data_IF_299028787971
#
_entry.id   IF_299028787971
#
_cell.length_a   1.000
_cell.length_b   1.000
_cell.length_c   1.000
_cell.angle_alpha   90.00
_cell.angle_beta   90.00
_cell.angle_gamma   90.00
#
_symmetry.space_group_name_H-M   'P 1'
#
loop_
_entity.id
_entity.type
_entity.pdbx_description
1 polymer ?
#
# COMPACT_ATOMS: atom_id res chain seq x y z
N UNK A 1 -4.39 6.40 -4.80
CA UNK A 1 -4.72 5.71 -3.47
C UNK A 1 -4.88 6.21 -2.22
N UNK A 2 -6.10 6.51 -1.58
CA UNK A 2 -6.20 7.20 0.08
C UNK A 2 -5.32 6.35 0.66
N UNK A 3 -5.33 6.40 2.15
CA UNK A 3 -5.03 6.04 3.49
C UNK A 3 -5.58 4.48 3.76
N UNK A 4 -7.03 5.10 3.52
CA UNK A 4 -8.46 4.17 3.75
C UNK A 4 -8.55 2.95 2.86
N UNK A 5 -7.99 3.35 1.81
CA UNK A 5 -8.26 2.28 0.27
C UNK A 5 -6.68 1.70 0.78
N UNK A 6 -5.75 2.02 1.16
CA UNK A 6 -4.16 1.18 1.56
C UNK A 6 -4.57 0.47 2.68
N UNK A 7 -5.49 1.21 3.49
CA UNK A 7 -5.74 0.02 5.30
C UNK A 7 -6.24 -1.11 4.27
N UNK A 8 -7.52 -1.46 3.57
CA UNK A 8 -8.41 -2.06 3.44
C UNK A 8 -7.18 -3.37 2.43
N UNK A 9 -6.65 -2.90 1.63
CA UNK A 9 -5.82 -3.63 0.92
C UNK A 9 -4.96 -4.42 1.35
N UNK A 10 -3.96 -3.62 2.54
CA UNK A 10 -3.31 -4.17 3.24
C UNK A 10 -3.45 -4.99 4.08
N UNK A 11 -4.71 -5.06 4.82
CA UNK A 11 -5.18 -5.71 5.94
C UNK A 11 -5.03 -5.07 7.25
N UNK A 12 -4.05 -3.91 7.59
CA UNK A 12 -3.64 -3.22 8.22
C UNK A 12 -5.08 -2.84 9.26
N UNK A 13 -4.36 -2.34 10.67
CA UNK A 13 -4.98 -1.55 11.28
C UNK A 13 -4.80 -0.28 10.94
N UNK A 14 -5.65 0.81 11.49
CA UNK A 14 -5.85 2.27 11.47
C UNK A 14 -4.42 2.61 11.52
N UNK A 15 -3.79 2.61 12.62
CA UNK A 15 -2.57 2.93 13.22
C UNK A 15 -1.38 2.62 12.35
N UNK A 16 -1.55 1.40 11.99
CA UNK A 16 -0.18 0.72 11.16
C UNK A 16 -0.17 1.19 9.59
N UNK A 17 -1.47 1.80 9.29
CA UNK A 17 -2.46 2.33 7.35
C UNK A 17 -1.08 3.60 7.84
N UNK A 18 -1.18 4.17 8.79
CA UNK A 18 -0.81 5.75 8.83
C UNK A 18 0.57 5.68 9.25
N UNK A 19 1.48 4.68 9.63
CA UNK A 19 2.52 4.28 9.78
C UNK A 19 3.25 4.35 8.13
N UNK A 20 2.56 3.22 7.72
CA UNK A 20 3.43 2.87 6.01
C UNK A 20 2.94 3.57 4.89
N UNK A 21 1.72 3.87 5.32
CA UNK A 21 1.25 4.72 3.98
C UNK A 21 2.12 5.53 3.33
N UNK A 22 2.91 6.34 4.00
CA UNK A 22 3.60 7.53 3.28
C UNK A 22 4.65 6.47 2.43
N UNK A 23 5.62 5.78 3.16
CA UNK A 23 6.56 4.77 2.73
C UNK A 23 6.44 4.31 1.19
N UNK A 24 5.45 3.65 1.73
CA UNK A 24 4.53 2.77 0.04
C UNK A 24 4.20 3.43 -0.99
N UNK A 25 3.48 4.72 -0.20
CA UNK A 25 3.00 5.60 -1.52
C UNK A 25 4.36 6.15 -2.31
N UNK A 26 5.22 6.53 -1.50
CA UNK A 26 7.20 7.54 -2.56
C UNK A 26 7.66 6.03 -2.96
N UNK A 27 7.36 4.72 -2.33
CA UNK A 27 7.65 3.29 -2.88
C UNK A 27 7.15 3.54 -5.10
N UNK A 28 6.28 3.03 -4.63
CA UNK A 28 5.06 3.00 -5.66
C UNK A 28 5.69 4.65 -6.50
N UNK A 29 5.41 5.61 -6.15
CA UNK A 29 5.56 6.41 -7.21
C UNK A 29 7.16 6.37 -7.38
N UNK A 30 8.15 6.14 -7.10
CA UNK A 30 9.69 5.96 -7.65
C UNK A 30 9.49 4.17 -9.09
N UNK A 31 8.60 3.64 -8.05
CA UNK A 31 8.40 2.71 -9.41
C UNK A 31 7.46 3.05 -10.34
N UNK A 32 7.00 4.01 -10.47
CA UNK A 32 5.80 4.47 -11.40
C UNK A 32 4.71 3.80 -11.40
N UNK A 33 4.32 3.13 -10.09
CA UNK A 33 2.94 2.45 -9.89
C UNK A 33 1.98 3.21 -9.66
N UNK A 34 1.23 3.68 -10.92
CA UNK A 34 0.31 4.82 -10.70
C UNK A 34 -1.20 4.28 -11.16
N UNK A 35 -1.42 3.23 -11.23
CA UNK A 35 -2.97 2.97 -11.85
C UNK A 35 -3.34 2.20 -10.84
N UNK A 36 -4.77 2.11 -10.16
CA UNK A 36 -4.53 1.86 -8.89
C UNK A 36 -5.23 0.41 -9.03
N UNK A 37 -5.15 -0.57 -9.63
CA UNK A 37 -5.25 -2.19 -10.07
C UNK A 37 -3.81 -2.52 -9.72
N UNK A 38 -2.58 -1.81 -10.13
CA UNK A 38 -1.65 -1.90 -10.04
C UNK A 38 -0.98 -1.79 -8.58
N UNK A 39 -1.36 -0.46 -7.66
CA UNK A 39 -1.09 -0.31 -6.55
C UNK A 39 -1.74 -1.38 -5.93
N UNK A 40 -3.00 -2.02 -6.29
CA UNK A 40 -3.46 -2.70 -5.33
C UNK A 40 -2.78 -4.23 -5.27
N UNK A 41 -1.97 -4.61 -6.54
CA UNK A 41 -1.38 -5.49 -6.82
C UNK A 41 0.23 -5.60 -6.04
N UNK A 42 0.62 -4.45 -5.69
CA UNK A 42 1.67 -4.51 -5.60
C UNK A 42 1.88 -4.51 -3.92
N UNK A 43 0.58 -3.96 -3.13
CA UNK A 43 0.72 -3.80 -1.70
C UNK A 43 0.28 -5.29 -1.04
N UNK A 44 -0.59 -6.05 -2.07
CA UNK A 44 -1.06 -7.10 -1.78
C UNK A 44 0.00 -8.46 -1.67
N UNK A 45 1.28 -8.44 -2.83
CA UNK A 45 2.23 -8.70 -2.64
C UNK A 45 3.50 -8.37 -1.87
N UNK A 46 3.40 -7.04 -1.43
CA UNK A 46 4.19 -6.65 -0.06
C UNK A 46 4.08 -7.28 1.29
N UNK A 47 2.63 -7.27 1.21
CA UNK A 47 1.69 -7.37 2.49
C UNK A 47 2.22 -9.03 2.65
N UNK A 48 1.97 -10.03 1.53
CA UNK A 48 1.92 -11.16 1.91
C UNK A 48 3.51 -12.02 1.99
N UNK A 49 4.47 -11.07 1.22
CA UNK A 49 5.73 -11.17 2.01
C UNK A 49 6.11 -11.02 3.53
N UNK A 50 5.07 -10.13 4.07
CA UNK A 50 5.33 -9.76 5.76
C UNK A 50 4.99 -10.58 6.77
N UNK A 51 4.05 -11.49 5.65
CA UNK A 51 3.55 -12.96 7.25
C UNK A 51 4.97 -13.99 7.38
#
# INVERSE_FOLDING_TARGET
MNQSQFQKAAGLSAELAARWFQPVSDAMKEFGITKPVDQAMFIAQAGHESL
#
